data_IF_384720010481
#
_entry.id   IF_384720010481
#
_cell.length_a   1.000
_cell.length_b   1.000
_cell.length_c   1.000
_cell.angle_alpha   90.00
_cell.angle_beta   90.00
_cell.angle_gamma   90.00
#
_symmetry.space_group_name_H-M   'P 1'
#
loop_
_entity.id
_entity.type
_entity.pdbx_description
1 polymer ?
#
# COMPACT_ATOMS: atom_id res chain seq x y z
N UNK A 1 -43.35 6.70 -19.01
CA UNK A 1 -41.99 5.95 -18.51
C UNK A 1 -41.65 6.54 -17.31
N UNK A 2 -41.98 6.24 -15.95
CA UNK A 2 -41.09 6.90 -14.97
C UNK A 2 -39.66 5.53 -14.82
N UNK A 3 -38.94 5.52 -15.08
CA UNK A 3 -37.45 4.74 -14.61
C UNK A 3 -37.61 4.77 -12.64
N UNK A 4 -38.09 3.81 -12.18
CA UNK A 4 -37.72 3.55 -10.93
C UNK A 4 -36.47 3.37 -10.64
N UNK A 5 -35.50 4.10 -10.44
CA UNK A 5 -34.39 4.08 -9.90
C UNK A 5 -34.73 3.34 -8.13
N UNK A 6 -34.08 1.93 -8.46
CA UNK A 6 -34.34 1.24 -6.99
C UNK A 6 -32.95 1.57 -6.67
N UNK A 7 -32.66 1.63 -4.98
CA UNK A 7 -31.12 1.27 -4.46
C UNK A 7 -30.93 0.46 -4.61
N UNK A 8 -29.76 -0.17 -4.90
CA UNK A 8 -28.93 -1.55 -5.13
C UNK A 8 -28.50 -1.64 -3.67
N UNK A 9 -28.93 -3.00 -3.40
CA UNK A 9 -27.60 -3.57 -2.17
C UNK A 9 -27.37 -4.82 -2.49
N UNK A 10 -26.14 -4.85 -2.41
CA UNK A 10 -25.06 -6.12 -3.11
C UNK A 10 -25.04 -7.21 -2.13
N UNK A 11 -26.03 -8.35 -2.20
CA UNK A 11 -26.24 -9.41 -0.85
C UNK A 11 -25.25 -9.93 -0.64
N UNK A 12 -23.92 -10.26 -1.46
CA UNK A 12 -22.89 -11.17 -1.19
C UNK A 12 -22.23 -10.10 -0.07
N UNK A 13 -21.88 -11.67 0.73
CA UNK A 13 -20.91 -10.97 1.78
C UNK A 13 -19.62 -10.17 1.27
N UNK A 14 -19.14 -9.02 2.05
CA UNK A 14 -17.93 -9.00 1.68
C UNK A 14 -16.93 -8.59 2.92
N UNK A 15 -15.60 -9.49 3.39
CA UNK A 15 -14.61 -9.80 4.14
C UNK A 15 -13.51 -8.76 3.98
N UNK A 16 -13.22 -8.78 5.09
CA UNK A 16 -11.80 -7.91 5.48
C UNK A 16 -10.93 -8.99 6.41
N UNK A 17 -9.85 -8.78 6.24
CA UNK A 17 -8.65 -9.84 7.22
C UNK A 17 -9.14 -10.64 8.12
N UNK A 18 -9.65 -9.71 8.78
CA UNK A 18 -10.29 -10.21 10.19
C UNK A 18 -11.25 -11.49 10.26
N UNK A 19 -11.72 -11.14 9.21
CA UNK A 19 -13.42 -12.02 9.02
C UNK A 19 -12.86 -13.57 8.19
N UNK A 20 -11.72 -13.73 8.13
CA UNK A 20 -10.95 -15.22 7.55
C UNK A 20 -9.63 -15.08 8.65
N UNK A 21 -9.65 -16.70 8.44
CA UNK A 21 -8.06 -17.45 8.84
C UNK A 21 -7.90 -18.87 7.54
N UNK A 22 -6.45 -18.74 7.42
CA UNK A 22 -5.78 -20.18 6.59
C UNK A 22 -6.35 -20.86 7.03
N UNK A 23 -6.58 -21.75 6.14
CA UNK A 23 -7.03 -23.09 7.01
C UNK A 23 -5.87 -23.93 6.29
N UNK A 24 -5.10 -24.85 7.17
CA UNK A 24 -4.08 -25.54 7.36
C UNK A 24 -4.25 -26.18 6.61
N UNK A 25 -2.91 -26.83 6.06
CA UNK A 25 -3.14 -28.06 4.76
C UNK A 25 -1.74 -28.84 4.99
N UNK A 26 -1.34 -29.90 4.40
CA UNK A 26 -0.51 -30.98 4.58
C UNK A 26 0.62 -30.29 3.91
N UNK A 27 1.56 -29.99 4.29
CA UNK A 27 3.10 -29.65 3.98
C UNK A 27 4.34 -30.19 3.69
N UNK A 28 5.20 -30.01 2.70
CA UNK A 28 6.37 -31.17 2.41
C UNK A 28 7.26 -29.91 2.88
N UNK A 29 7.38 -28.87 3.24
CA UNK A 29 7.92 -27.59 3.85
C UNK A 29 8.61 -28.18 4.89
N UNK A 30 10.32 -28.66 5.05
CA UNK A 30 10.38 -28.73 6.38
C UNK A 30 11.17 -28.02 7.10
N UNK A 31 11.26 -26.58 6.51
CA UNK A 31 11.60 -25.31 6.92
C UNK A 31 11.23 -24.34 6.65
N UNK A 32 11.05 -23.37 7.16
CA UNK A 32 10.10 -21.93 7.01
C UNK A 32 11.39 -20.90 6.18
N UNK A 33 12.59 -21.70 6.12
CA UNK A 33 13.51 -20.80 5.34
C UNK A 33 13.68 -21.63 3.76
N UNK A 34 12.91 -22.72 3.80
CA UNK A 34 12.73 -23.04 2.16
C UNK A 34 11.75 -22.34 1.60
N UNK A 35 10.95 -21.24 2.44
CA UNK A 35 9.91 -20.23 1.72
C UNK A 35 10.63 -19.34 0.96
N UNK A 36 10.90 -19.55 -0.42
CA UNK A 36 10.97 -18.04 -1.02
C UNK A 36 10.04 -16.94 -1.04
N UNK A 37 10.05 -15.58 -0.68
CA UNK A 37 9.52 -14.34 -0.47
C UNK A 37 9.83 -13.84 -1.35
N UNK A 38 10.90 -13.55 -2.55
CA UNK A 38 11.05 -13.10 -3.96
C UNK A 38 10.23 -13.25 -4.44
N UNK A 39 9.43 -12.29 -5.21
CA UNK A 39 9.04 -12.36 -6.61
C UNK A 39 9.54 -11.34 -7.76
N UNK A 40 9.46 -11.60 -9.43
CA UNK A 40 10.04 -11.25 -10.48
C UNK A 40 8.94 -10.70 -11.12
N UNK A 41 8.42 -9.13 -11.22
CA UNK A 41 7.36 -8.53 -11.92
C UNK A 41 8.12 -8.11 -13.14
N UNK A 42 6.90 -8.24 -14.75
CA UNK A 42 7.74 -7.57 -15.61
C UNK A 42 6.42 -6.89 -16.13
N UNK A 43 6.42 -5.09 -16.01
CA UNK A 43 5.10 -4.38 -16.02
C UNK A 43 4.83 -3.99 -17.50
N UNK A 44 3.13 -3.93 -17.89
CA UNK A 44 2.28 -4.16 -18.64
C UNK A 44 2.97 -2.94 -19.88
N UNK A 45 3.15 -1.81 -19.37
CA UNK A 45 3.06 -0.52 -20.62
C UNK A 45 4.47 0.09 -20.13
N UNK A 46 5.25 -0.11 -19.11
CA UNK A 46 6.37 0.38 -18.77
C UNK A 46 7.54 -1.04 -19.24
N UNK A 47 7.13 -1.90 -19.57
CA UNK A 47 8.40 -2.96 -19.69
C UNK A 47 9.20 -3.10 -18.79
N UNK A 48 9.28 -2.65 -17.89
CA UNK A 48 10.53 -2.81 -17.08
C UNK A 48 10.23 -3.83 -15.73
N UNK A 49 11.44 -4.59 -15.73
CA UNK A 49 11.37 -5.44 -14.65
C UNK A 49 12.15 -5.47 -13.38
N UNK A 50 11.14 -5.60 -11.90
CA UNK A 50 11.59 -5.88 -10.99
C UNK A 50 11.61 -6.65 -10.22
N UNK A 51 12.70 -7.39 -9.35
CA UNK A 51 12.92 -8.61 -8.46
C UNK A 51 12.99 -7.90 -7.11
N UNK A 52 12.42 -8.62 -6.30
CA UNK A 52 12.40 -7.90 -4.71
C UNK A 52 11.00 -8.58 -3.80
N UNK A 53 11.22 -8.48 -2.47
CA UNK A 53 10.04 -8.75 -1.80
C UNK A 53 8.95 -7.52 -1.80
N UNK A 54 7.88 -8.00 -2.56
CA UNK A 54 6.59 -6.78 -2.80
C UNK A 54 5.91 -6.49 -1.62
N UNK A 55 6.76 -5.79 -0.49
CA UNK A 55 6.05 -5.23 0.32
C UNK A 55 6.69 -3.71 0.11
N UNK A 56 5.43 -2.56 0.31
CA UNK A 56 5.66 -1.07 0.15
C UNK A 56 5.42 -0.55 1.31
N UNK A 57 6.47 0.57 1.29
CA UNK A 57 6.46 1.42 2.34
C UNK A 57 5.30 2.50 2.18
N UNK A 58 3.86 3.10 2.41
CA UNK A 58 3.20 4.08 2.27
C UNK A 58 3.52 5.16 2.23
N UNK A 59 3.21 6.66 1.62
CA UNK A 59 3.74 7.55 0.83
C UNK A 59 3.09 8.32 2.00
N UNK A 60 3.35 8.09 3.19
CA UNK A 60 2.82 8.83 4.56
C UNK A 60 3.76 9.57 5.33
N UNK A 61 4.30 10.46 6.22
CA UNK A 61 4.28 11.15 7.19
C UNK A 61 5.05 9.96 7.86
N UNK A 62 6.69 9.97 8.17
CA UNK A 62 7.09 9.00 9.32
C UNK A 62 7.03 7.73 8.58
N UNK A 63 6.84 7.35 7.19
CA UNK A 63 6.83 6.23 6.61
C UNK A 63 7.64 6.23 4.99
N UNK A 64 7.09 7.15 4.28
CA UNK A 64 7.40 7.10 3.09
C UNK A 64 8.53 8.16 3.13
N UNK A 65 9.96 7.87 3.97
CA UNK A 65 10.91 8.23 4.50
C UNK A 65 12.43 8.12 3.62
N UNK A 66 13.32 8.92 3.36
CA UNK A 66 14.25 8.31 2.44
C UNK A 66 15.05 7.58 4.04
N UNK A 67 14.86 7.42 5.04
CA UNK A 67 15.88 6.53 5.84
C UNK A 67 15.04 4.73 5.93
N UNK A 68 13.96 5.10 5.96
CA UNK A 68 12.92 3.83 5.50
C UNK A 68 13.06 3.44 4.21
N UNK A 69 13.44 3.92 3.46
CA UNK A 69 13.68 3.53 2.24
C UNK A 69 14.54 2.79 2.43
N UNK A 70 16.12 3.54 2.72
CA UNK A 70 17.24 2.38 2.97
C UNK A 70 17.23 1.50 3.29
N UNK A 71 16.19 1.03 4.27
CA UNK A 71 16.56 -0.32 5.36
C UNK A 71 15.37 -0.68 4.47
N UNK A 72 14.43 -0.57 3.63
CA UNK A 72 13.74 -1.20 2.98
C UNK A 72 14.48 -1.82 1.46
N UNK A 73 14.95 -1.25 1.12
CA UNK A 73 16.04 -1.52 -0.12
C UNK A 73 17.17 -2.48 0.68
N UNK A 74 17.74 -2.94 1.54
CA UNK A 74 18.69 -3.65 1.91
C UNK A 74 17.91 -5.17 1.64
N UNK A 75 16.41 -5.16 1.92
CA UNK A 75 15.92 -6.31 2.04
C UNK A 75 14.87 -6.17 0.56
N UNK A 76 15.37 -5.92 -0.73
CA UNK A 76 15.18 -5.55 -1.64
C UNK A 76 13.15 -5.30 -1.79
N UNK A 77 12.72 -4.02 -1.30
CA UNK A 77 11.42 -3.46 -0.85
C UNK A 77 11.21 -2.84 -1.09
N UNK A 78 10.20 -2.18 -1.73
CA UNK A 78 9.77 -1.15 -2.28
C UNK A 78 9.78 0.34 -1.16
N UNK A 79 9.82 1.65 -1.98
CA UNK A 79 8.68 2.96 0.00
C UNK A 79 8.32 3.50 -1.45
N UNK A 80 7.24 4.16 -1.28
CA UNK A 80 6.68 5.06 -1.84
C UNK A 80 7.18 6.56 -0.83
N UNK A 81 7.73 7.59 -1.74
CA UNK A 81 7.64 8.74 -0.66
C UNK A 81 6.67 9.06 -0.71
N UNK A 82 6.93 10.59 0.55
CA UNK A 82 5.63 11.37 0.28
C UNK A 82 5.69 12.23 -0.73
N UNK A 83 5.25 13.06 -1.04
CA UNK A 83 4.46 14.07 -2.31
C UNK A 83 5.46 14.97 -2.05
N UNK A 84 5.55 15.60 -0.88
CA UNK A 84 6.93 16.58 -0.82
C UNK A 84 8.14 16.08 -1.36
N UNK A 85 8.79 15.89 -2.26
CA UNK A 85 10.10 15.39 -2.58
C UNK A 85 10.80 16.84 -2.66
N UNK A 86 11.87 16.59 -1.72
CA UNK A 86 13.49 17.10 -1.65
C UNK A 86 14.54 16.78 -2.64
N UNK A 87 14.52 17.57 -3.21
CA UNK A 87 15.80 17.33 -4.29
C UNK A 87 17.02 16.96 -3.86
N UNK A 88 17.25 18.31 -2.62
CA UNK A 88 18.63 17.97 -2.08
C UNK A 88 18.72 17.03 -0.76
N UNK A 89 17.64 16.28 -0.38
CA UNK A 89 17.40 15.30 0.18
C UNK A 89 18.23 14.15 -0.55
N UNK A 90 17.35 14.06 -1.60
CA UNK A 90 17.36 12.81 -2.27
C UNK A 90 18.90 12.68 -3.13
N UNK A 91 19.58 13.68 -3.10
CA UNK A 91 21.53 13.81 -3.89
C UNK A 91 22.04 13.17 -2.71
N UNK A 92 21.43 13.38 -1.36
CA UNK A 92 22.14 12.80 -0.10
C UNK A 92 22.55 11.39 -0.41
N UNK A 93 21.50 10.49 -0.92
CA UNK A 93 21.26 8.91 -1.09
C UNK A 93 22.06 8.53 -2.35
N UNK A 94 22.42 9.41 -3.15
CA UNK A 94 22.74 8.78 -4.53
C UNK A 94 23.94 8.08 -4.82
N UNK A 95 25.11 7.89 -3.51
CA UNK A 95 25.64 6.90 -3.57
C UNK A 95 25.47 5.10 -3.37
N UNK A 96 23.71 4.86 -2.78
CA UNK A 96 23.47 4.03 -2.62
C UNK A 96 22.34 3.44 -4.00
N UNK A 97 22.97 3.14 -5.16
CA UNK A 97 22.31 2.58 -6.22
C UNK A 97 21.16 1.75 -6.10
N UNK A 98 21.01 0.86 -4.83
CA UNK A 98 19.69 0.00 -4.52
C UNK A 98 18.39 1.09 -3.86
N UNK A 99 18.42 1.86 -3.42
CA UNK A 99 17.37 2.55 -2.90
C UNK A 99 16.75 3.09 -4.01
N UNK A 100 17.73 3.61 -5.23
CA UNK A 100 16.89 4.10 -6.40
C UNK A 100 16.03 2.92 -7.44
N UNK A 101 16.05 1.93 -7.15
CA UNK A 101 15.59 0.88 -7.95
C UNK A 101 13.99 0.70 -7.52
N UNK A 102 14.46 0.76 -5.81
CA UNK A 102 13.49 0.68 -4.57
C UNK A 102 12.03 1.79 -4.54
N UNK A 103 12.30 3.07 -4.70
CA UNK A 103 11.20 4.25 -4.79
C UNK A 103 10.65 4.57 -5.64
N UNK A 104 9.48 4.67 -5.45
CA UNK A 104 8.70 5.34 -6.63
C UNK A 104 8.25 6.69 -5.75
N UNK A 105 8.35 7.89 -6.80
CA UNK A 105 8.07 9.08 -6.41
C UNK A 105 6.43 9.33 -6.83
N UNK A 106 5.76 9.59 -5.33
CA UNK A 106 4.44 9.98 -5.07
C UNK A 106 3.91 11.32 -5.45
N UNK A 107 3.03 11.71 -6.26
CA UNK A 107 2.01 12.96 -6.62
C UNK A 107 0.55 12.55 -6.46
N UNK A 108 0.07 13.97 -6.39
CA UNK A 108 -1.42 14.25 -6.87
C UNK A 108 -1.57 14.46 -7.73
N UNK A 109 -2.85 15.29 -8.39
CA UNK A 109 -3.33 15.75 -9.89
C UNK A 109 -3.00 16.84 -9.82
N UNK A 110 -2.58 17.58 -8.73
CA UNK A 110 -2.28 19.14 -9.34
C UNK A 110 -1.16 19.18 -10.22
N UNK A 111 -1.42 20.71 -10.73
CA UNK A 111 -0.45 20.85 -11.85
C UNK A 111 1.41 20.88 -11.27
N UNK A 112 1.01 21.90 -10.01
CA UNK A 112 2.00 21.94 -9.18
C UNK A 112 2.87 20.31 -8.89
N UNK A 113 2.20 19.76 -8.45
CA UNK A 113 2.86 18.16 -8.53
C UNK A 113 3.13 17.62 -9.09
N UNK A 114 2.72 17.55 -10.58
CA UNK A 114 3.13 17.27 -12.13
C UNK A 114 4.67 18.09 -12.43
N UNK A 115 4.56 19.29 -11.70
CA UNK A 115 5.71 19.78 -12.17
C UNK A 115 7.25 19.99 -11.50
N UNK A 116 6.25 19.42 -10.18
CA UNK A 116 7.63 19.15 -9.19
C UNK A 116 8.41 17.54 -10.11
N UNK A 117 7.58 16.64 -10.08
CA UNK A 117 7.91 14.91 -10.51
C UNK A 117 9.00 15.48 -11.78
N UNK A 118 8.49 15.93 -12.71
CA UNK A 118 9.26 16.43 -13.68
C UNK A 118 10.63 17.08 -13.33
N UNK A 119 11.25 18.36 -13.04
CA UNK A 119 12.16 18.68 -12.58
C UNK A 119 13.17 17.09 -11.59
N UNK A 120 11.82 16.44 -10.52
CA UNK A 120 13.15 15.83 -10.00
C UNK A 120 13.42 14.37 -11.10
N UNK A 121 12.20 14.04 -11.74
CA UNK A 121 13.06 13.16 -13.08
C UNK A 121 13.55 13.13 -14.00
N UNK A 122 13.89 14.82 -14.08
CA UNK A 122 15.11 15.14 -15.06
C UNK A 122 16.25 15.16 -14.59
N UNK A 123 16.82 15.66 -12.96
CA UNK A 123 17.57 15.19 -12.34
C UNK A 123 18.04 13.64 -12.21
N UNK A 124 16.70 12.81 -11.80
CA UNK A 124 16.73 11.29 -11.01
C UNK A 124 16.38 10.26 -12.31
N UNK A 125 16.40 10.56 -13.55
CA UNK A 125 16.26 9.70 -14.69
C UNK A 125 15.67 8.48 -14.75
N UNK A 126 16.52 7.56 -13.67
CA UNK A 126 16.80 6.19 -13.21
C UNK A 126 15.67 5.93 -12.37
N UNK A 127 15.49 6.47 -11.95
CA UNK A 127 13.98 6.37 -10.95
C UNK A 127 12.75 5.70 -11.83
N UNK A 128 12.05 4.53 -11.77
CA UNK A 128 11.17 3.81 -12.38
C UNK A 128 9.98 3.96 -12.00
N UNK A 129 9.36 4.27 -10.74
CA UNK A 129 8.31 4.08 -10.51
C UNK A 129 8.02 6.09 -9.79
N UNK A 130 6.49 5.50 -11.00
CA UNK A 130 5.93 6.59 -10.05
C UNK A 130 4.07 6.68 -9.48
N UNK A 131 4.23 7.23 -8.43
CA UNK A 131 2.74 6.99 -7.71
C UNK A 131 1.89 7.80 -7.71
N UNK A 132 0.57 7.90 -8.36
CA UNK A 132 -0.14 8.76 -8.60
C UNK A 132 -1.35 8.12 -7.32
N UNK A 133 -1.64 9.26 -6.48
CA UNK A 133 -2.39 8.56 -5.19
C UNK A 133 -3.23 9.89 -4.92
N UNK A 134 -3.92 9.31 -4.96
CA UNK A 134 -5.81 9.91 -4.69
C UNK A 134 -6.67 9.39 -3.99
N UNK A 135 -7.06 9.78 -2.66
CA UNK A 135 -8.37 9.51 -1.86
C UNK A 135 -9.54 8.54 -2.64
N UNK A 136 -9.94 9.09 -3.82
CA UNK A 136 -10.78 8.81 -4.64
C UNK A 136 -10.43 8.75 -6.27
N UNK A 137 -9.91 7.72 -6.44
CA UNK A 137 -9.46 7.40 -7.90
C UNK A 137 -10.71 7.07 -9.07
N UNK A 138 -11.76 7.66 -8.69
CA UNK A 138 -13.39 7.32 -9.34
C UNK A 138 -13.22 8.12 -10.12
N UNK A 139 -13.26 9.50 -10.46
CA UNK A 139 -13.00 10.37 -10.96
C UNK A 139 -12.65 10.26 -12.38
N UNK A 140 -13.31 10.75 -13.73
CA UNK A 140 -12.98 10.83 -15.16
C UNK A 140 -11.66 11.77 -15.25
N UNK A 141 -11.28 12.92 -14.15
CA UNK A 141 -10.09 14.12 -14.11
C UNK A 141 -8.89 12.88 -13.71
N UNK A 142 -8.90 12.09 -13.06
CA UNK A 142 -8.31 10.79 -12.53
C UNK A 142 -7.97 10.20 -13.52
N UNK A 143 -8.56 9.34 -14.53
CA UNK A 143 -8.09 8.70 -15.78
C UNK A 143 -7.91 9.34 -17.02
N UNK A 144 -8.18 10.89 -16.98
CA UNK A 144 -7.86 11.71 -17.66
C UNK A 144 -6.15 12.16 -17.35
N UNK A 145 -6.08 12.45 -16.14
CA UNK A 145 -4.51 12.43 -15.40
C UNK A 145 -3.53 11.35 -15.68
N UNK A 146 -4.01 10.40 -15.50
CA UNK A 146 -3.15 9.39 -15.34
C UNK A 146 -2.44 9.17 -16.95
N UNK A 147 -3.70 9.34 -17.97
CA UNK A 147 -3.31 9.15 -20.02
C UNK A 147 -2.10 10.14 -19.79
N UNK A 148 -2.16 11.64 -19.15
CA UNK A 148 -1.24 12.32 -19.37
C UNK A 148 -0.16 12.17 -18.85
N UNK A 149 0.12 11.66 -17.93
CA UNK A 149 1.34 10.81 -17.21
C UNK A 149 1.70 9.56 -17.76
N UNK A 150 1.15 8.74 -18.48
CA UNK A 150 1.79 7.68 -18.94
C UNK A 150 2.40 8.17 -20.58
N UNK A 151 1.44 9.04 -21.18
CA UNK A 151 2.15 9.40 -22.55
C UNK A 151 2.94 10.20 -22.36
N UNK A 152 3.47 11.32 -21.13
CA UNK A 152 4.99 11.86 -21.09
C UNK A 152 5.96 10.64 -20.44
N UNK A 153 5.37 9.53 -19.79
CA UNK A 153 6.29 8.91 -19.24
C UNK A 153 6.01 7.19 -19.80
N UNK A 154 6.49 6.80 -21.03
CA UNK A 154 6.18 5.63 -22.00
C UNK A 154 6.94 4.67 -20.89
N UNK A 155 7.83 4.92 -20.41
CA UNK A 155 9.08 4.27 -19.88
C UNK A 155 8.74 3.49 -18.26
N UNK A 156 7.92 4.60 -17.67
CA UNK A 156 7.65 4.73 -16.04
C UNK A 156 6.88 3.37 -15.41
N UNK A 157 7.63 2.84 -14.36
CA UNK A 157 6.02 1.78 -14.18
C UNK A 157 5.21 2.78 -13.08
N UNK A 158 3.82 2.96 -13.38
CA UNK A 158 2.74 3.66 -13.11
C UNK A 158 1.91 3.09 -12.06
N UNK A 159 2.07 3.12 -11.06
CA UNK A 159 1.23 2.91 -9.92
C UNK A 159 -0.29 4.20 -9.92
N UNK A 160 -1.65 4.04 -9.70
CA UNK A 160 -2.13 4.60 -9.79
C UNK A 160 -3.58 4.09 -8.85
N UNK A 161 -3.98 4.47 -7.95
CA UNK A 161 -5.22 4.93 -6.82
C UNK A 161 -5.20 5.81 -6.36
N UNK A 162 -6.61 5.62 -5.61
CA UNK A 162 -7.29 4.12 -5.00
C UNK A 162 -8.62 4.17 -5.73
N UNK A 163 -9.16 2.70 -5.72
CA UNK A 163 -9.72 2.20 -6.27
C UNK A 163 -10.42 1.22 -5.35
N UNK A 164 -11.64 0.10 -5.49
CA UNK A 164 -11.87 -0.82 -4.77
C UNK A 164 -12.91 -1.98 -5.33
N UNK A 165 -13.22 -1.05 -7.34
CA UNK A 165 -13.72 -2.18 -7.38
C UNK A 165 -13.00 -2.32 -8.63
N UNK A 166 -13.79 -3.85 -9.21
CA UNK A 166 -12.90 -4.79 -10.88
C UNK A 166 -13.29 -3.64 -11.77
N UNK A 167 -14.53 -3.19 -12.04
CA UNK A 167 -14.49 -2.14 -13.57
C UNK A 167 -13.62 -0.75 -13.28
N UNK A 168 -13.49 0.11 -11.90
CA UNK A 168 -12.26 0.90 -11.88
C UNK A 168 -10.91 0.52 -11.59
N UNK A 169 -10.91 -0.69 -11.63
CA UNK A 169 -9.34 -1.62 -11.64
C UNK A 169 -8.71 -1.51 -13.07
N UNK A 170 -10.33 -2.15 -13.90
CA UNK A 170 -9.52 -2.04 -15.53
C UNK A 170 -9.72 -0.97 -16.33
N UNK A 171 -10.44 0.35 -15.83
CA UNK A 171 -10.27 1.52 -16.37
C UNK A 171 -8.85 2.28 -15.75
N UNK A 172 -8.50 2.09 -15.03
CA UNK A 172 -6.91 2.99 -14.32
C UNK A 172 -5.97 1.93 -15.27
N UNK A 173 -6.30 0.55 -15.58
CA UNK A 173 -5.47 -0.45 -16.29
C UNK A 173 -5.16 0.23 -17.63
N UNK A 174 -6.38 0.18 -18.24
CA UNK A 174 -6.83 0.68 -19.57
C UNK A 174 -6.06 2.23 -20.01
N UNK A 175 -6.12 3.31 -18.62
CA UNK A 175 -5.92 4.42 -19.07
C UNK A 175 -4.25 4.36 -18.50
N UNK A 176 -3.42 3.30 -18.49
CA UNK A 176 -1.51 3.23 -18.64
C UNK A 176 -1.82 2.99 -17.16
N UNK A 177 -2.57 2.57 -16.43
CA UNK A 177 -1.33 1.98 -15.11
C UNK A 177 -0.85 0.50 -15.26
N UNK A 178 0.30 0.76 -14.58
CA UNK A 178 0.96 -1.10 -14.69
C UNK A 178 0.69 -1.61 -13.39
N UNK A 179 0.34 -0.62 -12.40
CA UNK A 179 0.21 -1.40 -10.93
C UNK A 179 -1.40 -0.70 -10.37
N UNK A 180 -2.34 -0.81 -9.70
CA UNK A 180 -3.50 -0.52 -9.61
C UNK A 180 -3.67 -0.70 -7.68
N UNK A 181 -3.74 0.43 -7.20
CA UNK A 181 -3.22 0.46 -5.97
C UNK A 181 -5.06 0.71 -5.38
N UNK A 182 -5.25 -0.88 -4.50
CA UNK A 182 -6.49 -1.08 -3.95
C UNK A 182 -7.09 -1.03 -2.31
N UNK A 183 -7.90 -0.17 -1.77
CA UNK A 183 -8.09 0.41 -0.56
C UNK A 183 -8.79 1.64 -0.48
N UNK A 184 -9.95 1.75 0.15
CA UNK A 184 -10.50 2.98 0.23
C UNK A 184 -11.32 2.62 1.69
N UNK A 185 -10.76 3.04 3.11
CA UNK A 185 -11.36 3.15 4.36
C UNK A 185 -10.39 2.10 4.93
N UNK A 186 -9.84 1.09 4.90
CA UNK A 186 -8.95 -0.19 5.52
C UNK A 186 -8.00 0.68 6.63
N UNK A 187 -7.38 1.50 6.42
CA UNK A 187 -6.22 2.31 6.84
C UNK A 187 -6.44 2.38 8.54
N UNK A 188 -5.35 1.94 9.43
CA UNK A 188 -5.58 1.91 10.75
C UNK A 188 -5.95 3.51 11.21
N UNK A 189 -5.22 4.52 10.60
CA UNK A 189 -5.53 5.68 10.30
C UNK A 189 -6.61 7.00 9.89
N UNK A 190 -7.31 5.78 9.18
CA UNK A 190 -8.11 6.27 7.97
C UNK A 190 -9.67 6.54 8.77
N UNK A 191 -10.30 7.79 8.23
CA UNK A 191 -11.68 7.36 8.66
C UNK A 191 -12.70 8.15 7.88
N UNK A 192 -12.61 7.73 6.75
CA UNK A 192 -13.33 7.96 4.86
C UNK A 192 -14.72 6.91 5.48
N UNK A 193 -14.70 5.70 6.02
CA UNK A 193 -16.22 5.29 6.12
C UNK A 193 -17.01 5.42 7.03
N UNK A 194 -16.13 6.42 8.41
CA UNK A 194 -16.87 7.14 9.14
C UNK A 194 -17.34 8.24 8.90
N UNK A 195 -16.55 8.82 7.86
CA UNK A 195 -16.90 10.63 7.63
C UNK A 195 -18.02 10.88 6.31
N UNK A 196 -17.92 9.47 5.84
CA UNK A 196 -18.67 9.72 4.23
C UNK A 196 -19.19 8.08 3.76
N UNK A 197 -19.72 7.35 4.86
CA UNK A 197 -20.30 6.24 4.55
C UNK A 197 -19.76 5.64 3.33
N UNK A 198 -18.34 6.21 2.64
CA UNK A 198 -18.01 5.12 1.74
C UNK A 198 -16.67 4.08 2.13
N UNK A 199 -16.75 3.11 1.20
CA UNK A 199 -15.64 2.01 1.96
C UNK A 199 -15.97 0.79 1.28
N UNK A 200 -14.90 0.08 0.70
CA UNK A 200 -15.24 -1.47 0.91
C UNK A 200 -14.19 -2.42 1.65
N UNK A 201 -14.94 -3.60 2.18
CA UNK A 201 -13.86 -5.19 2.90
C UNK A 201 -12.55 -5.17 2.08
N UNK A 202 -11.39 -4.75 2.79
CA UNK A 202 -10.14 -4.90 1.88
C UNK A 202 -9.67 -6.22 1.71
N UNK A 203 -10.22 -7.37 1.66
CA UNK A 203 -9.70 -9.05 1.75
C UNK A 203 -10.75 -9.02 0.49
N UNK A 204 -11.87 -8.89 0.27
CA UNK A 204 -12.86 -8.94 -0.85
C UNK A 204 -12.38 -7.67 -2.17
N UNK A 205 -12.06 -6.53 -2.24
CA UNK A 205 -11.77 -5.72 -2.63
C UNK A 205 -10.34 -6.06 -3.74
N UNK A 206 -9.56 -7.25 -2.57
CA UNK A 206 -8.51 -7.07 -3.12
C UNK A 206 -8.61 -8.47 -4.03
N UNK A 207 -9.06 -9.34 -3.63
CA UNK A 207 -9.79 -10.65 -4.61
C UNK A 207 -9.93 -10.17 -5.91
N UNK A 208 -11.27 -9.33 -6.07
CA UNK A 208 -11.87 -8.67 -7.17
C UNK A 208 -10.91 -7.85 -7.82
N UNK A 209 -10.41 -6.83 -7.55
CA UNK A 209 -9.51 -6.22 -8.05
C UNK A 209 -7.94 -6.70 -8.52
N UNK A 210 -7.49 -7.96 -7.79
CA UNK A 210 -6.41 -8.98 -8.23
C UNK A 210 -6.82 -9.58 -10.00
N UNK A 211 -8.20 -9.91 -9.15
CA UNK A 211 -8.91 -10.96 -11.04
C UNK A 211 -8.91 -10.10 -12.25
N UNK A 212 -9.97 -8.77 -11.92
CA UNK A 212 -9.36 -7.94 -13.25
C UNK A 212 -8.04 -7.38 -13.11
N UNK A 213 -7.59 -7.68 -12.67
CA UNK A 213 -5.91 -6.71 -13.37
C UNK A 213 -4.89 -7.60 -13.68
N UNK A 214 -4.57 -8.99 -13.26
CA UNK A 214 -4.38 -10.17 -13.76
C UNK A 214 -4.87 -10.84 -15.00
N UNK A 215 -6.44 -10.64 -15.21
CA UNK A 215 -7.21 -10.77 -16.57
C UNK A 215 -6.57 -9.60 -17.76
N UNK A 216 -5.93 -8.75 -17.34
CA UNK A 216 -5.32 -7.38 -18.19
C UNK A 216 -3.83 -7.72 -18.55
N UNK A 217 -3.38 -8.46 -17.66
CA UNK A 217 -1.72 -8.81 -17.66
C UNK A 217 -0.75 -7.22 -16.86
N UNK A 218 -1.95 -7.07 -15.83
CA UNK A 218 -1.21 -6.11 -14.75
C UNK A 218 -1.23 -6.64 -13.35
N UNK A 219 -1.08 -5.40 -12.59
CA UNK A 219 -0.78 -6.17 -11.05
C UNK A 219 -1.75 -5.17 -9.65
N UNK A 220 -1.63 -5.20 -8.76
CA UNK A 220 -2.68 -4.75 -7.70
C UNK A 220 -1.48 -4.22 -6.49
N UNK A 221 -1.75 -3.49 -5.85
CA UNK A 221 -1.26 -3.11 -4.09
C UNK A 221 -2.25 -3.54 -3.60
N UNK A 222 -2.42 -4.08 -2.55
CA UNK A 222 -3.09 -3.50 -1.82
C UNK A 222 -3.25 -3.04 -0.56
N UNK A 223 -3.74 -1.79 -0.30
CA UNK A 223 -3.27 -0.69 0.56
C UNK A 223 -4.13 -0.73 1.75
N UNK A 224 -3.72 -0.92 2.55
CA UNK A 224 -4.47 -0.67 4.39
C UNK A 224 -5.43 -1.77 4.44
N UNK A 225 -5.52 -1.96 5.69
CA UNK A 225 -6.43 -2.79 6.64
C UNK A 225 -5.34 -3.55 7.20
N UNK A 226 -3.79 -4.05 6.91
CA UNK A 226 -2.79 -4.82 7.63
C UNK A 226 -2.53 -4.16 8.67
N UNK A 227 -2.60 -4.87 9.78
CA UNK A 227 -2.44 -4.58 11.93
C UNK A 227 -1.33 -5.77 12.08
N UNK A 228 -1.25 -7.12 11.27
CA UNK A 228 -0.12 -7.96 12.18
C UNK A 228 0.41 -8.44 10.59
N UNK A 229 1.63 -9.52 11.16
CA UNK A 229 2.22 -10.40 9.62
C UNK A 229 1.05 -11.04 9.23
N UNK A 230 0.42 -11.55 9.62
CA UNK A 230 -0.75 -12.42 9.36
C UNK A 230 -1.69 -11.61 7.89
N UNK A 231 -2.31 -10.49 8.30
CA UNK A 231 -3.38 -9.58 7.31
C UNK A 231 -1.90 -9.63 6.32
N UNK A 232 -0.76 -9.26 6.12
CA UNK A 232 -0.25 -9.46 5.21
C UNK A 232 0.08 -10.41 4.44
N UNK A 233 0.21 -11.34 5.22
CA UNK A 233 0.00 -12.79 4.22
C UNK A 233 -1.32 -13.36 3.72
N UNK A 234 -2.35 -12.73 4.27
CA UNK A 234 -3.73 -12.79 3.59
C UNK A 234 -4.16 -11.60 2.53
N UNK A 235 -3.56 -10.67 2.58
CA UNK A 235 -3.43 -9.88 0.95
C UNK A 235 -3.14 -10.77 0.16
N UNK A 236 -1.76 -11.34 0.47
CA UNK A 236 -0.95 -12.41 -0.80
C UNK A 236 -2.14 -13.30 -1.01
N UNK A 237 -2.47 -14.18 0.09
CA UNK A 237 -3.21 -15.41 0.15
C UNK A 237 -4.55 -14.70 -1.22
N UNK A 238 -5.21 -13.71 -0.86
CA UNK A 238 -6.10 -12.76 -1.78
C UNK A 238 -5.91 -12.58 -2.88
N UNK A 239 -4.46 -13.01 -3.40
CA UNK A 239 -4.02 -12.17 -4.73
C UNK A 239 -3.30 -10.96 -5.05
N UNK A 240 -3.15 -10.56 -4.27
CA UNK A 240 -2.11 -9.38 -4.07
C UNK A 240 -1.24 -9.70 -4.88
N UNK A 241 -0.30 -8.77 -5.44
CA UNK A 241 0.65 -8.67 -6.10
C UNK A 241 1.70 -7.92 -5.19
N UNK A 242 1.51 -6.80 -5.03
CA UNK A 242 2.09 -6.00 -3.75
C UNK A 242 1.13 -5.94 -2.07
N UNK A 243 1.76 -5.51 -1.31
CA UNK A 243 1.38 -5.31 -0.20
C UNK A 243 1.98 -3.74 0.54
N UNK A 244 0.89 -2.68 0.57
CA UNK A 244 1.39 -1.30 0.87
C UNK A 244 1.10 -1.17 2.46
N UNK A 245 1.77 -1.08 3.34
CA UNK A 245 2.39 -0.88 5.19
C UNK A 245 2.16 0.87 5.14
N UNK A 246 1.48 1.06 6.43
CA UNK A 246 2.13 2.05 6.77
C UNK A 246 2.06 2.07 8.23
N UNK A 247 0.82 1.73 8.99
CA UNK A 247 0.75 1.72 10.71
C UNK A 247 1.88 0.82 10.90
N UNK A 248 2.55 -0.18 10.13
CA UNK A 248 2.98 -1.47 10.84
C UNK A 248 4.49 -0.79 10.75
N UNK A 249 4.84 -0.29 9.63
CA UNK A 249 6.04 0.76 9.44
C UNK A 249 6.25 2.03 10.37
N UNK A 250 5.03 2.71 10.99
CA UNK A 250 5.28 3.58 11.50
C UNK A 250 5.92 3.51 13.38
N UNK A 251 6.55 4.71 13.67
CA UNK A 251 7.54 4.50 15.17
C UNK A 251 8.48 4.21 15.10
N UNK A 252 9.32 4.20 13.92
CA UNK A 252 10.75 4.09 13.67
C UNK A 252 11.68 4.68 13.56
N UNK A 253 13.37 4.87 14.30
CA UNK A 253 13.72 6.20 14.22
C UNK A 253 13.94 6.48 12.69
N UNK A 254 13.94 5.78 11.66
CA UNK A 254 14.18 6.09 10.32
C UNK A 254 12.92 6.99 9.90
N UNK A 255 11.96 6.90 9.67
CA UNK A 255 10.47 7.89 9.73
C UNK A 255 10.63 8.95 10.36
N UNK A 256 11.57 9.79 11.21
CA UNK A 256 11.57 10.90 12.09
C UNK A 256 10.90 11.54 12.30
N UNK A 257 9.95 10.79 12.55
CA UNK A 257 8.02 10.93 13.21
C UNK A 257 8.58 12.38 15.06
N UNK A 258 7.73 12.69 15.15
CA UNK A 258 8.12 13.62 16.33
C UNK A 258 7.79 12.89 17.82
N UNK A 259 8.30 12.48 18.70
CA UNK A 259 8.59 11.60 19.44
C UNK A 259 7.58 12.71 20.64
N UNK A 260 7.20 11.95 21.44
CA UNK A 260 6.06 12.35 22.57
C UNK A 260 6.25 11.15 23.13
N UNK A 261 6.38 12.09 24.67
CA UNK A 261 7.05 11.17 25.86
C UNK A 261 5.22 11.40 26.83
N UNK A 262 4.63 10.00 27.46
CA UNK A 262 4.02 10.33 28.07
C UNK A 262 3.86 8.86 29.25
N UNK A 263 3.70 9.20 30.28
CA UNK A 263 3.43 8.47 31.55
C UNK A 263 4.95 7.23 31.43
N UNK A 264 6.18 7.92 31.14
CA UNK A 264 7.06 7.59 31.11
C UNK A 264 7.73 5.81 29.32
N UNK A 265 6.85 6.73 29.06
CA UNK A 265 6.70 5.40 27.35
C UNK A 265 6.70 7.01 26.39
N UNK A 266 7.43 5.95 25.46
CA UNK A 266 7.91 7.04 24.32
C UNK A 266 6.60 6.50 23.12
N UNK A 267 6.52 7.46 22.32
CA UNK A 267 5.36 6.98 21.29
C UNK A 267 5.58 8.23 19.91
N UNK A 268 5.39 7.63 18.67
CA UNK A 268 4.92 8.75 17.53
C UNK A 268 4.30 9.09 17.44
N UNK A 269 3.94 10.85 17.21
CA UNK A 269 2.46 10.58 16.28
C UNK A 269 2.56 10.46 14.86
N UNK A 270 1.85 9.56 14.75
CA UNK A 270 1.20 9.31 13.17
C UNK A 270 -0.17 9.51 12.56
N UNK A 271 -0.11 10.04 11.76
CA UNK A 271 -1.64 10.44 11.03
C UNK A 271 -2.11 9.92 9.04
N UNK A 272 -3.19 10.23 9.20
CA UNK A 272 -3.79 9.75 7.87
C UNK A 272 -3.46 10.70 7.02
N UNK A 273 -2.80 10.47 6.09
CA UNK A 273 -2.47 11.60 4.72
C UNK A 273 -3.72 12.76 4.41
N UNK A 274 -5.20 12.73 4.78
CA UNK A 274 -6.36 13.17 4.29
C UNK A 274 -6.70 13.80 5.96
N UNK A 275 -5.87 13.84 6.93
CA UNK A 275 -5.98 14.09 8.67
C UNK A 275 -6.01 15.77 8.18
N UNK A 276 -6.57 16.30 9.63
CA UNK A 276 -6.30 18.06 9.64
C UNK A 276 -4.93 18.28 9.98
N UNK A 277 -4.25 17.36 10.88
CA UNK A 277 -2.84 17.44 10.84
C UNK A 277 -2.07 17.42 9.40
N UNK A 278 -2.10 16.73 9.01
CA UNK A 278 -1.17 16.76 6.88
C UNK A 278 -1.71 17.70 6.37
N UNK A 279 -3.18 18.14 6.41
CA UNK A 279 -3.35 19.58 5.66
C UNK A 279 -3.23 20.83 6.46
N UNK A 280 -2.67 20.55 7.41
CA UNK A 280 -2.20 21.70 8.41
C UNK A 280 -0.66 22.18 7.76
N UNK A 281 -0.36 20.97 7.76
CA UNK A 281 1.52 20.89 7.52
C UNK A 281 1.83 20.85 6.07
N UNK A 282 1.21 20.32 4.97
CA UNK A 282 1.45 20.62 4.10
C UNK A 282 0.71 21.39 3.11
N UNK A 283 -0.68 21.74 3.33
CA UNK A 283 -1.57 22.57 2.47
C UNK A 283 -2.53 23.78 3.13
N UNK A 284 -1.78 24.27 3.97
CA UNK A 284 -1.96 25.60 5.16
C UNK A 284 -3.64 25.41 5.87
N UNK A 285 -4.32 24.49 5.87
CA UNK A 285 -5.07 23.50 6.72
C UNK A 285 -6.68 23.10 5.68
N UNK A 286 -7.31 22.98 6.41
CA UNK A 286 -8.87 22.12 5.89
C UNK A 286 -9.12 22.87 5.27
N UNK A 287 -10.07 23.19 4.24
CA UNK A 287 -11.01 23.80 3.70
C UNK A 287 -12.12 23.70 4.35
N UNK A 288 -13.45 24.11 4.25
CA UNK A 288 -14.49 24.93 5.16
C UNK A 288 -15.58 23.53 4.64
N UNK A 289 -15.34 23.18 2.76
CA UNK A 289 -16.14 22.00 2.70
C UNK A 289 -15.57 20.79 2.74
N UNK A 290 -14.89 20.13 3.08
CA UNK A 290 -14.21 19.09 3.30
C UNK A 290 -14.23 18.84 4.65
N UNK A 291 -14.49 17.07 4.87
CA UNK A 291 -14.20 16.81 6.33
C UNK A 291 -13.11 16.09 6.22
N UNK A 292 -12.58 16.00 7.69
CA UNK A 292 -11.15 15.26 7.88
C UNK A 292 -11.14 13.71 8.13
N UNK A 293 -10.74 13.09 6.34
CA UNK A 293 -11.17 11.41 6.08
C UNK A 293 -9.61 10.66 6.98
N UNK A 294 -9.28 11.30 8.15
CA UNK A 294 -7.97 11.03 8.81
C UNK A 294 -7.65 11.46 9.94
N UNK A 295 -7.53 10.64 11.28
CA UNK A 295 -6.79 10.57 12.29
C UNK A 295 -5.42 10.79 12.77
N UNK A 296 -5.04 11.56 13.96
CA UNK A 296 -3.77 11.47 14.46
C UNK A 296 -3.81 10.78 15.53
N UNK A 297 -3.00 9.42 15.65
CA UNK A 297 -2.56 8.61 16.84
C UNK A 297 -1.46 8.88 17.33
N UNK A 298 -1.28 8.12 18.77
CA UNK A 298 0.23 8.08 18.80
C UNK A 298 0.50 6.16 18.86
N UNK A 299 1.65 5.78 17.96
CA UNK A 299 1.81 4.94 17.73
C UNK A 299 3.45 4.59 19.00
N UNK A 300 3.44 3.53 19.68
CA UNK A 300 4.67 3.26 20.50
C UNK A 300 6.10 3.19 19.81
N UNK A 301 6.76 4.02 20.41
CA UNK A 301 7.86 3.73 19.80
C UNK A 301 8.60 2.73 19.32
N UNK A 302 9.22 2.36 18.25
CA UNK A 302 9.56 1.15 18.43
C UNK A 302 10.72 0.74 17.75
N UNK A 303 11.78 1.85 17.99
CA UNK A 303 13.41 1.33 17.69
C UNK A 303 13.60 1.52 16.57
N UNK A 304 14.82 0.58 15.88
CA UNK A 304 15.02 0.62 14.87
C UNK A 304 14.38 -0.57 13.93
N UNK A 305 13.50 0.24 12.61
CA UNK A 305 12.36 -0.76 11.76
C UNK A 305 13.26 -2.24 11.67
N UNK A 306 14.46 -2.84 11.59
CA UNK A 306 14.90 -3.54 11.20
C UNK A 306 13.98 -5.46 11.50
N UNK A 307 13.79 -5.15 12.87
CA UNK A 307 13.35 -6.18 13.78
C UNK A 307 11.97 -6.27 13.62
N UNK A 308 10.99 -5.49 12.97
CA UNK A 308 9.57 -5.00 12.75
C UNK A 308 9.85 -5.79 10.87
N UNK A 309 10.50 -5.14 9.99
CA UNK A 309 10.92 -5.78 9.04
C UNK A 309 10.79 -7.20 8.99
N UNK A 310 12.08 -8.32 9.94
CA UNK A 310 11.98 -9.20 10.24
C UNK A 310 11.17 -10.47 10.72
N UNK A 311 10.25 -9.83 11.98
CA UNK A 311 8.81 -10.00 12.19
C UNK A 311 7.72 -10.31 10.93
N UNK A 312 7.69 -9.01 10.22
CA UNK A 312 6.83 -9.37 9.21
C UNK A 312 7.31 -10.64 8.25
N UNK A 313 8.17 -10.90 7.66
CA UNK A 313 8.41 -11.58 6.57
C UNK A 313 8.20 -13.10 7.30
N UNK A 314 8.96 -13.18 8.76
CA UNK A 314 8.86 -14.34 9.32
C UNK A 314 7.40 -15.34 9.74
N UNK A 315 6.38 -13.64 9.63
CA UNK A 315 5.24 -14.13 10.14
C UNK A 315 4.71 -14.90 8.50
N UNK A 316 4.88 -13.82 7.44
CA UNK A 316 4.69 -14.51 5.78
C UNK A 316 4.78 -16.02 5.07
N UNK A 317 6.47 -16.33 5.63
CA UNK A 317 6.74 -17.26 5.72
C UNK A 317 5.85 -18.38 6.52
N UNK A 318 5.86 -18.47 7.97
CA UNK A 318 5.32 -18.76 8.50
C UNK A 318 3.60 -19.50 8.38
N UNK A 319 3.40 -18.36 7.23
CA UNK A 319 1.72 -18.61 6.37
C UNK A 319 2.22 -19.48 5.60
N UNK A 320 3.00 -19.51 5.01
CA UNK A 320 3.11 -20.22 3.46
C UNK A 320 3.47 -21.83 3.87
N UNK A 321 4.33 -21.83 4.89
CA UNK A 321 4.64 -23.50 5.96
C UNK A 321 3.21 -24.17 5.67
N UNK A 322 2.45 -23.32 6.45
CA UNK A 322 0.86 -23.75 6.85
C UNK A 322 0.40 -24.21 5.78
N UNK A 323 0.24 -23.78 4.86
CA UNK A 323 -0.78 -23.69 3.45
C UNK A 323 -0.02 -24.66 2.48
N UNK A 324 1.37 -25.20 2.86
CA UNK A 324 2.22 -25.60 1.56
C UNK A 324 3.02 -25.19 0.02
N UNK A 325 2.85 -23.75 0.67
CA UNK A 325 3.27 -22.84 -0.42
C UNK A 325 4.99 -22.13 -0.40
N UNK A 326 5.87 -23.01 -1.20
CA UNK A 326 6.95 -23.72 -0.99
C UNK A 326 7.66 -21.54 -1.14
N UNK A 327 6.87 -20.72 -2.17
CA UNK A 327 7.48 -19.12 -2.68
C UNK A 327 6.30 -18.42 -2.12
N UNK A 328 6.55 -17.50 -2.64
CA UNK A 328 4.88 -16.50 -2.14
C UNK A 328 4.37 -16.26 -3.74
N UNK A 329 4.94 -16.25 -4.36
CA UNK A 329 4.57 -16.61 -5.70
C UNK A 329 2.91 -18.00 -5.97
N UNK A 330 3.09 -18.40 -5.10
CA UNK A 330 2.29 -19.70 -4.87
C UNK A 330 1.45 -19.49 -3.60
N UNK A 331 1.00 -18.72 -3.04
CA UNK A 331 0.52 -18.43 -1.60
C UNK A 331 -0.85 -18.60 -2.12
N UNK A 332 -1.05 -17.69 -3.30
CA UNK A 332 -2.93 -17.51 -3.34
C UNK A 332 -3.34 -18.88 -3.71
N UNK A 333 -2.05 -19.71 -4.94
CA UNK A 333 -2.79 -21.12 -5.45
C UNK A 333 -3.18 -22.06 -3.91
N UNK A 334 -2.34 -21.85 -2.98
CA UNK A 334 -1.77 -22.84 -2.06
C UNK A 334 -3.59 -22.36 -0.94
N UNK A 335 -3.93 -21.14 -1.12
CA UNK A 335 -4.66 -20.50 -0.24
C UNK A 335 -5.78 -21.52 -0.01
N UNK A 336 -6.73 -21.37 0.96
CA UNK A 336 -8.10 -21.56 1.15
C UNK A 336 -8.16 -21.16 2.84
N UNK A 337 -9.39 -20.18 2.53
CA UNK A 337 -9.92 -19.31 3.49
C UNK A 337 -10.97 -19.66 4.40
N UNK A 338 -10.92 -19.92 5.52
CA UNK A 338 -12.26 -20.07 6.69
C UNK A 338 -12.69 -19.02 6.75
N UNK A 339 -13.74 -18.33 6.82
CA UNK A 339 -14.76 -17.50 7.31
C UNK A 339 -14.90 -18.12 8.84
N UNK A 340 -14.46 -16.75 9.46
CA UNK A 340 -14.74 -17.08 11.02
C UNK A 340 -15.51 -15.80 11.94
N UNK A 341 -16.32 -15.90 13.05
CA UNK A 341 -16.85 -14.78 13.66
C UNK A 341 -15.46 -14.34 14.25
N UNK A 342 -15.59 -12.79 14.60
CA UNK A 342 -14.42 -12.46 15.35
C UNK A 342 -14.36 -12.75 16.99
N UNK A 343 -13.11 -13.27 16.75
CA UNK A 343 -12.64 -14.19 17.77
C UNK A 343 -11.39 -13.13 18.58
N UNK A 344 -11.59 -12.50 19.71
CA UNK A 344 -10.60 -11.69 19.81
C UNK A 344 -9.58 -12.85 21.01
N UNK A 345 -8.69 -13.44 20.45
CA UNK A 345 -7.90 -14.06 21.48
C UNK A 345 -6.74 -12.72 22.40
N UNK A 346 -7.14 -11.85 22.86
CA UNK A 346 -6.65 -10.63 23.18
C UNK A 346 -5.93 -10.84 25.03
N UNK A 347 -5.77 -12.41 25.55
CA UNK A 347 -5.59 -12.80 26.38
C UNK A 347 -3.97 -12.20 26.53
N UNK A 348 -3.02 -11.87 25.83
CA UNK A 348 -1.62 -11.32 25.84
C UNK A 348 -1.82 -9.89 25.13
N UNK A 349 -2.56 -9.21 25.40
CA UNK A 349 -2.72 -7.87 24.44
C UNK A 349 -2.85 -7.00 25.85
N UNK A 350 -2.38 -6.83 26.47
CA UNK A 350 -2.40 -5.90 27.71
C UNK A 350 -1.15 -5.41 28.16
#
# INVERSE_FOLDING_TARGET
MYIFIFVRIEEELKLDYSDVLFRPKRSTLKSRKDVNLKRTYRFKYSNNEWSGIPIIAANMDGVGELGIAQKLSEHGMITCLTKQHDIKKIKQFKKIKSIYQNIALSIGTKKEDFENLNKVLKEFSFIKFICIDVANGYSEHFSKFLKSVRDKYPTKTIIAGNVVTADMTQELILSGADIVKVGIGPGSVCTTRIQTGVGYPQLSAVIECADAAHGLGAHIIADGGCTCPGDVAKAFGGGADFVMLGGMLAGHDEGKGKLVKTNGSKYIEFYGSSSETANNKHYGGLSDYRSSEGRTVRVKYRGKINDTILNILGGVRSSCTYVGAPSLKQLSKCTTFVRVTKQFNDTFLK
#
